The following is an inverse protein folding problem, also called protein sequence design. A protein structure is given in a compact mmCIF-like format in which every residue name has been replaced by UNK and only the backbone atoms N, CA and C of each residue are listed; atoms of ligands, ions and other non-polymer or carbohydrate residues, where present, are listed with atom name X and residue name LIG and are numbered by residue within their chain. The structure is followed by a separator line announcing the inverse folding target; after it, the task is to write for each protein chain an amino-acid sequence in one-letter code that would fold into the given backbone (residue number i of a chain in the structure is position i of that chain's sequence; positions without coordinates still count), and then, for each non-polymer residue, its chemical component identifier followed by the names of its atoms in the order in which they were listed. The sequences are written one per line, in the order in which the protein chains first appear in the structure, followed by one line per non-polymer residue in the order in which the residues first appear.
data_IF_621718915609
#
_entry.id   IF_621718915609
#
_cell.length_a   1.000
_cell.length_b   1.000
_cell.length_c   1.000
_cell.angle_alpha   90.00
_cell.angle_beta   90.00
_cell.angle_gamma   90.00
#
_symmetry.space_group_name_H-M   'P 1'
#
loop_
_entity.id
_entity.type
_entity.pdbx_description
1 polymer ?
#
# COMPACT_ATOMS: atom_id res chain seq x y z
N UNK A 1 -2.08 8.41 36.44
CA UNK A 1 -2.76 7.28 35.34
C UNK A 1 -2.43 7.53 33.54
N UNK A 2 -1.46 7.12 33.70
CA UNK A 2 -1.21 7.60 31.85
C UNK A 2 -2.25 6.54 30.94
N UNK A 3 -3.05 7.20 30.65
CA UNK A 3 -4.06 6.88 29.41
C UNK A 3 -2.93 6.69 28.37
N UNK A 4 -3.21 5.22 27.69
CA UNK A 4 -2.59 5.00 26.62
C UNK A 4 -3.59 5.56 25.30
N UNK A 5 -3.42 6.47 25.17
CA UNK A 5 -4.13 6.80 23.71
C UNK A 5 -3.71 6.01 22.92
N UNK A 6 -4.16 5.45 22.48
CA UNK A 6 -4.08 4.61 21.19
C UNK A 6 -4.58 5.12 19.80
N UNK A 7 -3.23 5.52 19.12
CA UNK A 7 -3.82 6.31 17.85
C UNK A 7 -4.94 5.31 16.78
N UNK A 8 -6.24 5.87 17.56
CA UNK A 8 -7.23 5.35 16.25
C UNK A 8 -6.91 5.75 15.20
N UNK A 9 -6.47 4.61 13.95
CA UNK A 9 -6.53 4.83 13.09
C UNK A 9 -7.50 5.26 11.87
N UNK A 10 -7.47 5.67 10.84
CA UNK A 10 -8.63 5.45 10.09
C UNK A 10 -9.43 4.52 9.83
N UNK A 11 -10.60 4.14 9.81
CA UNK A 11 -11.49 2.90 9.69
C UNK A 11 -11.02 2.06 7.99
N UNK A 12 -10.42 1.09 8.17
CA UNK A 12 -10.27 0.37 6.55
C UNK A 12 -11.65 0.46 5.97
N UNK A 13 -12.83 0.81 6.61
CA UNK A 13 -14.16 0.91 5.61
C UNK A 13 -14.18 2.19 5.39
N UNK A 14 -13.85 2.16 3.73
CA UNK A 14 -14.35 2.84 2.72
C UNK A 14 -15.45 2.95 3.02
N UNK A 15 -16.39 4.20 3.18
CA UNK A 15 -18.19 4.21 3.23
C UNK A 15 -18.59 3.56 1.52
N UNK A 16 -18.91 2.53 1.82
CA UNK A 16 -19.77 1.68 1.38
C UNK A 16 -20.68 2.01 0.24
N UNK A 17 -20.67 2.13 -0.69
CA UNK A 17 -20.93 2.50 -2.21
C UNK A 17 -20.93 1.02 -2.83
N UNK A 18 -21.98 0.18 -3.01
CA UNK A 18 -21.68 -0.93 -3.66
C UNK A 18 -21.53 -0.59 -5.61
N UNK A 19 -19.89 -1.18 -5.51
CA UNK A 19 -19.30 -1.58 -6.50
C UNK A 19 -19.24 -2.74 -6.66
N UNK A 20 -19.62 -3.95 -7.63
CA UNK A 20 -20.08 -5.20 -7.38
C UNK A 20 -18.61 -5.77 -6.93
N UNK A 21 -19.02 -7.14 -6.36
CA UNK A 21 -17.78 -8.15 -6.45
C UNK A 21 -17.46 -8.88 -7.92
N UNK A 22 -16.67 -8.09 -8.46
CA UNK A 22 -16.40 -8.47 -9.67
C UNK A 22 -15.25 -9.49 -9.63
N UNK A 23 -15.65 -10.53 -9.82
CA UNK A 23 -15.05 -11.94 -9.98
C UNK A 23 -13.83 -11.44 -11.08
N UNK A 24 -12.53 -11.69 -10.48
CA UNK A 24 -11.34 -11.98 -11.27
C UNK A 24 -9.87 -11.40 -10.31
N UNK A 25 -10.11 -11.87 -9.00
CA UNK A 25 -9.11 -11.65 -8.62
C UNK A 25 -8.40 -13.05 -8.39
N UNK A 26 -7.53 -13.07 -9.40
CA UNK A 26 -6.64 -14.33 -9.44
C UNK A 26 -5.86 -14.03 -8.29
N UNK A 27 -5.67 -15.13 -7.12
CA UNK A 27 -4.52 -14.99 -6.34
C UNK A 27 -3.60 -15.12 -7.04
N UNK A 28 -2.71 -14.40 -6.92
CA UNK A 28 -1.57 -14.76 -8.00
C UNK A 28 -0.37 -15.58 -7.02
N UNK A 29 -0.16 -16.59 -7.47
CA UNK A 29 1.31 -17.56 -6.96
C UNK A 29 2.48 -16.74 -6.76
N UNK A 30 2.09 -16.14 -5.62
CA UNK A 30 3.23 -15.08 -5.19
C UNK A 30 4.06 -16.14 -4.51
N UNK A 31 5.34 -16.38 -4.21
CA UNK A 31 5.93 -17.08 -3.19
C UNK A 31 5.34 -16.67 -1.48
N UNK A 32 6.17 -17.28 -1.00
CA UNK A 32 5.51 -17.62 0.69
C UNK A 32 5.27 -16.15 1.07
N UNK A 33 4.32 -15.73 1.40
CA UNK A 33 3.96 -14.40 1.72
C UNK A 33 4.42 -14.06 3.25
N UNK A 34 5.35 -13.27 3.56
CA UNK A 34 5.60 -13.17 4.95
C UNK A 34 4.24 -13.17 5.47
N UNK A 35 4.31 -14.62 6.59
CA UNK A 35 2.99 -14.59 7.65
C UNK A 35 3.00 -12.84 8.19
N UNK A 36 1.91 -12.43 8.56
CA UNK A 36 1.82 -11.23 8.80
C UNK A 36 2.62 -10.05 8.17
N UNK A 37 2.86 -9.75 7.25
CA UNK A 37 3.48 -8.20 6.51
C UNK A 37 3.13 -6.89 7.49
N UNK A 38 1.76 -7.15 8.04
CA UNK A 38 1.20 -5.75 8.48
C UNK A 38 2.21 -5.30 9.62
N UNK A 39 2.18 -6.31 10.98
CA UNK A 39 3.29 -6.53 12.09
C UNK A 39 4.47 -5.59 12.17
N UNK A 40 4.90 -5.23 10.55
CA UNK A 40 6.27 -4.07 10.80
C UNK A 40 5.32 -2.47 11.26
N UNK A 41 4.51 -2.41 11.33
CA UNK A 41 3.69 -1.23 11.80
C UNK A 41 3.83 -1.05 13.15
N UNK A 42 3.72 -2.20 14.14
CA UNK A 42 4.43 -2.32 15.53
C UNK A 42 5.33 -2.14 15.91
N UNK A 43 6.34 -2.01 15.05
CA UNK A 43 7.97 -1.99 15.36
C UNK A 43 8.86 -1.05 15.29
N UNK A 44 7.92 0.29 15.42
CA UNK A 44 8.82 1.73 14.87
C UNK A 44 9.16 1.94 16.48
N UNK A 45 10.30 2.10 16.28
CA UNK A 45 10.33 3.17 17.88
C UNK A 45 10.91 4.73 17.71
N UNK A 46 11.33 5.31 18.64
CA UNK A 46 11.59 7.16 18.51
C UNK A 46 10.50 7.71 17.88
N UNK A 47 10.79 9.13 17.88
CA UNK A 47 9.74 10.16 17.20
C UNK A 47 8.22 9.25 16.24
N UNK A 48 9.10 8.36 15.25
CA UNK A 48 8.00 7.91 14.17
C UNK A 48 7.68 6.88 15.17
N UNK A 49 7.26 5.80 16.13
CA UNK A 49 6.69 5.03 16.72
C UNK A 49 4.95 4.69 16.83
N UNK A 50 4.61 6.02 16.23
CA UNK A 50 3.18 6.02 15.70
C UNK A 50 2.49 6.19 14.19
N UNK A 51 3.43 5.90 13.68
CA UNK A 51 3.31 5.91 12.26
C UNK A 51 2.83 4.48 11.87
N UNK A 52 1.40 4.39 11.83
CA UNK A 52 0.61 2.85 11.43
C UNK A 52 0.55 2.55 10.10
N UNK A 53 0.76 3.48 8.93
CA UNK A 53 0.54 3.44 7.74
C UNK A 53 -0.45 2.71 7.27
N UNK A 54 -0.62 2.14 6.76
CA UNK A 54 -1.56 1.16 6.08
C UNK A 54 -2.29 -0.30 6.93
N UNK A 55 -1.87 -0.73 8.06
CA UNK A 55 -1.97 -1.29 9.16
C UNK A 55 -3.92 -1.68 9.27
N UNK A 56 -3.50 -2.76 9.41
CA UNK A 56 -5.47 -3.26 9.19
C UNK A 56 -6.07 -3.45 7.92
N UNK A 57 -5.42 -2.71 6.98
CA UNK A 57 -6.36 -2.52 5.86
C UNK A 57 -5.84 -3.28 4.66
N UNK A 58 -6.64 -3.05 3.45
CA UNK A 58 -6.27 -3.92 2.57
C UNK A 58 -4.98 -3.87 1.76
N UNK A 59 -4.74 -4.95 1.34
CA UNK A 59 -3.66 -4.78 0.57
C UNK A 59 -3.76 -4.43 -1.05
N UNK A 60 -3.04 -3.62 -1.41
CA UNK A 60 -3.13 -3.29 -2.85
C UNK A 60 -1.73 -3.82 -3.39
N UNK A 61 -1.66 -4.83 -4.74
CA UNK A 61 -0.48 -5.26 -5.55
C UNK A 61 -0.34 -4.53 -6.59
N UNK A 62 0.48 -4.09 -6.53
CA UNK A 62 1.47 -3.56 -7.67
C UNK A 62 1.94 -4.58 -8.77
N UNK A 63 1.37 -4.65 -10.09
CA UNK A 63 1.58 -5.58 -11.07
C UNK A 63 2.31 -4.66 -12.45
N UNK A 64 2.15 -3.43 -12.81
CA UNK A 64 2.73 -2.73 -13.51
C UNK A 64 3.83 -1.66 -13.44
N UNK A 65 4.37 -1.62 -13.62
CA UNK A 65 5.69 -0.88 -13.49
C UNK A 65 6.27 0.10 -14.80
N UNK A 66 5.26 -0.28 -15.84
CA UNK A 66 6.05 1.09 -17.44
C UNK A 66 4.82 2.02 -17.20
N UNK A 67 3.46 1.92 -16.92
CA UNK A 67 2.39 2.65 -17.07
C UNK A 67 2.20 3.99 -15.78
N UNK A 68 3.17 4.42 -15.95
CA UNK A 68 3.47 5.88 -14.90
C UNK A 68 3.14 6.74 -15.79
N UNK A 69 1.52 7.37 -15.15
CA UNK A 69 0.44 8.70 -15.76
C UNK A 69 0.26 9.05 -14.78
N UNK A 70 1.15 11.17 -14.14
CA UNK A 70 0.86 11.44 -13.28
C UNK A 70 -0.72 12.24 -13.93
N UNK A 71 -1.47 12.52 -14.91
CA UNK A 71 -2.86 12.71 -14.71
C UNK A 71 -3.90 11.68 -14.92
N UNK A 72 -3.47 10.26 -15.38
CA UNK A 72 -4.50 9.62 -15.17
C UNK A 72 -4.15 7.90 -14.76
N UNK A 73 -3.44 8.09 -13.50
CA UNK A 73 -2.73 6.96 -13.24
C UNK A 73 -3.88 5.40 -13.47
N UNK A 74 -3.51 4.09 -13.81
CA UNK A 74 -4.29 2.80 -14.02
C UNK A 74 -4.10 2.27 -12.80
N UNK A 75 -4.90 1.24 -12.18
CA UNK A 75 -5.00 0.27 -11.52
C UNK A 75 -3.67 -0.61 -11.88
N UNK A 76 -3.16 -1.02 -10.68
CA UNK A 76 -1.84 -2.07 -10.90
C UNK A 76 -0.97 -1.25 -10.60
N UNK A 77 -0.73 -0.02 -11.18
CA UNK A 77 0.71 0.85 -11.09
C UNK A 77 0.45 1.11 -9.57
N UNK A 78 2.02 1.46 -9.45
CA UNK A 78 2.32 2.01 -7.79
C UNK A 78 1.57 3.53 -7.64
N UNK A 79 1.58 4.95 -8.64
CA UNK A 79 1.20 5.87 -8.67
C UNK A 79 -0.48 5.92 -7.99
N UNK A 80 -1.34 4.90 -8.90
CA UNK A 80 -2.44 4.99 -8.51
C UNK A 80 -3.09 4.35 -6.96
N UNK A 81 -2.28 3.29 -7.00
CA UNK A 81 -2.19 2.91 -5.23
C UNK A 81 -1.90 4.02 -3.91
N UNK A 82 -0.77 4.66 -4.08
CA UNK A 82 -0.58 5.76 -2.97
C UNK A 82 -1.17 7.23 -3.17
N UNK A 83 -2.26 7.22 -4.27
CA UNK A 83 -3.67 8.45 -4.41
C UNK A 83 -4.54 8.09 -3.93
N UNK A 84 -4.84 7.13 -3.39
CA UNK A 84 -6.31 6.11 -2.97
C UNK A 84 -6.52 6.91 -1.92
N UNK A 85 -7.91 7.05 -1.64
CA UNK A 85 -7.90 7.84 -0.08
C UNK A 85 -8.05 7.05 0.60
N UNK A 86 -8.49 5.43 0.47
CA UNK A 86 -8.01 4.73 1.79
C UNK A 86 -7.16 4.53 1.69
N UNK A 87 -7.05 3.95 3.26
CA UNK A 87 -6.05 3.17 4.08
C UNK A 87 -5.43 2.12 3.19
N UNK A 88 -3.54 1.70 2.71
CA UNK A 88 -3.46 0.64 2.11
C UNK A 88 -2.21 0.33 2.38
N UNK A 89 -1.70 -1.40 2.26
CA UNK A 89 -0.77 -1.74 2.29
C UNK A 89 -0.66 -2.17 1.03
N UNK A 90 0.37 -1.39 0.12
CA UNK A 90 1.25 -1.83 -1.01
C UNK A 90 2.37 -2.65 -0.84
N UNK A 91 1.82 -3.76 -2.02
CA UNK A 91 3.07 -4.79 -1.96
C UNK A 91 3.23 -4.75 -3.44
N UNK A 92 4.48 -5.40 -4.03
CA UNK A 92 4.94 -5.51 -5.05
C UNK A 92 4.84 -7.30 -5.46
N UNK A 93 3.99 -7.92 -7.01
CA UNK A 93 3.81 -8.98 -7.10
C UNK A 93 5.45 -9.87 -7.91
N UNK A 94 6.01 -8.82 -8.13
CA UNK A 94 7.44 -9.45 -8.55
C UNK A 94 7.93 -8.27 -8.60
N UNK A 95 9.51 -8.66 -8.39
CA UNK A 95 10.93 -7.72 -9.05
C UNK A 95 10.81 -6.80 -10.17
N UNK A 96 10.98 -5.66 -9.88
CA UNK A 96 10.55 -4.51 -11.49
C UNK A 96 11.04 -2.83 -10.86
N UNK A 97 11.16 -2.16 -12.22
CA UNK A 97 12.19 -0.96 -12.01
C UNK A 97 10.55 -0.19 -12.43
N UNK A 98 10.40 0.78 -11.45
CA UNK A 98 9.41 2.03 -11.56
C UNK A 98 9.86 3.13 -12.05
N UNK A 99 9.56 3.57 -13.23
CA UNK A 99 10.34 5.11 -13.71
C UNK A 99 9.00 5.89 -13.83
N UNK A 100 8.99 6.82 -12.79
CA UNK A 100 8.19 7.73 -12.36
C UNK A 100 8.96 9.37 -13.50
N UNK A 101 7.63 9.36 -14.38
CA UNK A 101 7.30 10.24 -15.06
C UNK A 101 7.37 12.05 -14.16
N UNK A 102 6.95 11.92 -12.99
CA UNK A 102 6.93 13.02 -12.25
C UNK A 102 7.26 12.41 -10.79
N UNK A 103 7.05 13.41 -10.03
CA UNK A 103 6.79 13.31 -8.55
C UNK A 103 5.72 12.23 -7.82
N UNK A 104 5.98 11.42 -6.80
CA UNK A 104 4.92 10.83 -6.56
C UNK A 104 3.99 11.42 -5.24
N UNK A 105 2.97 11.70 -5.23
CA UNK A 105 2.90 12.57 -4.54
C UNK A 105 1.57 11.35 -3.79
N UNK A 106 2.12 11.04 -2.23
CA UNK A 106 1.67 9.60 -1.52
C UNK A 106 0.17 10.80 -0.82
N UNK A 107 -0.37 9.93 -0.54
CA UNK A 107 -1.58 10.24 0.41
C UNK A 107 -1.63 9.47 1.66
N UNK A 108 -2.23 10.14 2.83
CA UNK A 108 -1.53 9.58 3.95
C UNK A 108 -2.49 7.86 4.69
N UNK A 109 -1.64 7.43 5.49
CA UNK A 109 -2.12 6.32 5.72
C UNK A 109 -1.72 5.03 4.53
N UNK A 110 -0.46 5.33 4.18
CA UNK A 110 -0.11 4.26 3.08
C UNK A 110 1.03 3.54 3.60
N UNK A 111 1.22 2.48 3.36
CA UNK A 111 2.77 1.54 3.54
C UNK A 111 3.02 1.01 2.14
N UNK A 112 4.29 1.75 1.41
CA UNK A 112 4.77 0.83 0.73
C UNK A 112 5.94 -0.31 0.97
N UNK A 113 5.31 -1.74 1.19
CA UNK A 113 6.53 -2.90 1.36
C UNK A 113 6.85 -3.38 0.24
N UNK A 114 8.01 -3.38 -0.06
CA UNK A 114 9.06 -3.38 -0.87
C UNK A 114 9.39 -5.37 -0.35
N UNK A 115 8.91 -5.96 0.92
CA UNK A 115 10.05 -6.84 1.20
C UNK A 115 9.07 -7.69 0.24
N UNK A 116 10.01 -9.30 -0.13
CA UNK A 116 10.02 -10.28 -1.35
C UNK A 116 9.75 -9.60 -2.34
N UNK A 117 10.40 -8.38 -3.11
CA UNK A 117 10.88 -8.52 -4.63
C UNK A 117 11.66 -7.52 -4.31
N UNK A 118 12.37 -7.24 -5.56
CA UNK A 118 13.81 -6.19 -6.20
C UNK A 118 12.99 -4.98 -6.42
N UNK A 119 12.32 -4.11 -5.81
CA UNK A 119 11.89 -2.88 -6.81
C UNK A 119 12.91 -1.42 -6.24
N UNK A 120 13.08 -1.49 -7.85
CA UNK A 120 13.38 0.49 -7.77
C UNK A 120 12.62 1.04 -8.21
N UNK A 121 12.55 2.41 -7.48
CA UNK A 121 11.58 3.37 -8.25
C UNK A 121 12.85 4.62 -8.17
N UNK A 122 13.00 5.16 -9.68
CA UNK A 122 13.60 6.20 -10.08
C UNK A 122 12.65 6.79 -10.78
N UNK A 123 13.43 8.49 -11.02
CA UNK A 123 13.07 9.52 -12.39
C UNK A 123 13.37 10.81 -11.63
#
# INVERSE_FOLDING_TARGET
MAGKLKADGPSCLADSSSGELGKGMVRPKLGPKPENRQRLADCAIGFGKQAIGGRDCRIYVVTDSGNDDPVTPKPGTLRHAVIQHEPLWIIFERDMVIKLKEELIMNSFKTTDGRGASVHIAG
#
